data_IF_530266310338
#
_entry.id   IF_530266310338
#
_cell.length_a   1.000
_cell.length_b   1.000
_cell.length_c   1.000
_cell.angle_alpha   90.00
_cell.angle_beta   90.00
_cell.angle_gamma   90.00
#
_symmetry.space_group_name_H-M   'P 1'
#
loop_
_entity.id
_entity.type
_entity.pdbx_description
1 polymer ?
#
# COMPACT_ATOMS: atom_id res chain seq x y z
N UNK A 1 8.64 56.58 118.13
CA UNK A 1 9.07 57.53 117.29
C UNK A 1 10.43 57.18 116.17
N UNK A 2 10.11 57.19 114.76
CA UNK A 2 11.30 57.70 114.11
C UNK A 2 12.65 56.53 113.81
N UNK A 3 12.69 55.51 113.21
CA UNK A 3 12.97 55.66 111.66
C UNK A 3 14.04 53.96 111.54
N UNK A 4 14.18 53.73 110.65
CA UNK A 4 13.66 53.99 108.66
C UNK A 4 14.15 52.91 107.87
N UNK A 5 13.34 53.35 106.74
CA UNK A 5 13.56 52.14 105.64
C UNK A 5 14.33 52.33 104.69
N UNK A 6 15.22 51.31 104.38
CA UNK A 6 16.24 51.08 103.19
C UNK A 6 15.53 50.21 102.19
N UNK A 7 15.43 50.62 101.15
CA UNK A 7 14.67 50.07 99.68
C UNK A 7 15.67 49.40 98.60
N UNK A 8 15.13 48.44 98.53
CA UNK A 8 16.10 47.38 97.69
C UNK A 8 16.06 47.26 96.03
N UNK A 9 16.81 47.40 95.64
CA UNK A 9 16.33 47.71 93.79
C UNK A 9 16.06 46.31 93.61
N UNK A 10 15.08 46.34 92.85
CA UNK A 10 15.01 45.13 91.75
C UNK A 10 15.70 45.59 90.62
N UNK A 11 16.26 44.09 89.83
CA UNK A 11 16.95 44.50 88.24
C UNK A 11 15.96 44.11 87.58
N UNK A 12 15.73 44.92 86.50
CA UNK A 12 14.68 44.39 85.50
C UNK A 12 15.43 43.69 84.11
N UNK A 13 15.08 42.44 83.92
CA UNK A 13 15.96 41.70 82.72
C UNK A 13 14.92 42.02 81.83
N UNK A 14 15.65 42.95 80.89
CA UNK A 14 14.89 42.93 79.35
C UNK A 14 15.04 41.92 78.51
N UNK A 15 13.58 40.90 78.70
CA UNK A 15 13.54 39.98 77.68
C UNK A 15 13.28 40.96 76.37
N UNK A 16 14.51 40.80 75.46
CA UNK A 16 14.03 41.55 73.92
C UNK A 16 12.84 40.35 73.35
N UNK A 17 11.86 40.55 73.49
CA UNK A 17 10.84 40.03 72.71
C UNK A 17 11.41 40.03 70.94
N UNK A 18 11.96 38.97 70.60
CA UNK A 18 12.12 38.74 68.79
C UNK A 18 10.79 39.34 68.39
N UNK A 19 10.55 40.54 67.50
CA UNK A 19 9.46 40.21 67.04
C UNK A 19 8.85 39.17 65.83
N UNK A 20 7.68 39.34 65.84
CA UNK A 20 6.90 37.71 65.09
C UNK A 20 7.17 38.70 63.64
N UNK A 21 7.71 37.43 62.79
CA UNK A 21 7.85 38.27 61.16
C UNK A 21 6.66 38.10 60.37
N UNK A 22 6.22 39.46 59.84
CA UNK A 22 5.56 40.04 59.19
C UNK A 22 4.85 39.03 58.26
N UNK A 23 3.67 39.06 57.95
CA UNK A 23 2.62 38.20 57.37
C UNK A 23 3.25 38.07 55.78
N UNK A 24 3.82 39.18 55.28
CA UNK A 24 4.23 39.25 54.08
C UNK A 24 5.67 38.48 54.17
N UNK A 25 6.47 38.79 55.02
CA UNK A 25 7.97 37.87 55.29
C UNK A 25 7.58 36.36 55.42
N UNK A 26 6.66 35.52 55.96
CA UNK A 26 6.34 34.35 55.93
C UNK A 26 5.90 33.88 54.38
N UNK A 27 5.23 34.41 53.81
CA UNK A 27 4.73 33.99 52.29
C UNK A 27 5.71 33.73 51.24
N UNK A 28 6.61 34.84 51.41
CA UNK A 28 7.90 34.91 50.63
C UNK A 28 8.95 33.80 50.65
N UNK A 29 9.00 33.32 52.32
CA UNK A 29 9.39 32.07 52.57
C UNK A 29 9.18 31.07 52.21
N UNK A 30 7.23 30.86 52.16
CA UNK A 30 6.78 29.57 52.04
C UNK A 30 6.79 29.74 50.32
N UNK A 31 7.14 30.58 49.64
CA UNK A 31 7.18 30.28 48.05
C UNK A 31 8.48 30.61 47.57
N UNK A 32 9.34 30.74 48.47
CA UNK A 32 10.98 29.83 48.30
C UNK A 32 11.39 28.43 48.42
N UNK A 33 10.60 27.99 49.39
CA UNK A 33 10.28 26.95 49.42
C UNK A 33 9.70 26.09 48.56
N UNK A 34 9.11 26.26 48.05
CA UNK A 34 7.88 25.64 47.01
C UNK A 34 8.61 25.97 45.94
N UNK A 35 9.24 27.12 45.44
CA UNK A 35 10.37 26.83 44.42
C UNK A 35 11.45 25.82 44.49
N UNK A 36 12.03 25.97 45.41
CA UNK A 36 13.23 25.54 45.98
C UNK A 36 12.81 23.64 45.76
N UNK A 37 11.70 23.29 46.32
CA UNK A 37 10.76 22.03 46.25
C UNK A 37 10.66 21.59 45.07
N UNK A 38 9.86 22.18 44.25
CA UNK A 38 9.79 22.28 42.48
C UNK A 38 11.51 21.78 42.04
N UNK A 39 12.23 22.45 42.13
CA UNK A 39 13.63 22.74 41.54
C UNK A 39 14.23 21.06 41.69
N UNK A 40 14.11 20.86 43.15
CA UNK A 40 14.60 19.88 43.52
C UNK A 40 13.54 18.25 42.76
N UNK A 41 12.41 18.06 42.96
CA UNK A 41 11.32 17.51 42.09
C UNK A 41 11.87 17.26 40.93
N UNK A 42 12.15 18.97 40.15
CA UNK A 42 12.70 18.73 38.69
C UNK A 42 14.26 17.87 38.51
N UNK A 43 14.52 18.65 39.11
CA UNK A 43 15.63 17.91 38.90
C UNK A 43 16.71 16.07 39.50
N UNK A 44 15.73 15.92 40.47
CA UNK A 44 15.50 14.25 40.79
C UNK A 44 14.98 13.31 39.25
N UNK A 45 13.50 14.12 39.38
CA UNK A 45 13.12 13.57 37.86
C UNK A 45 13.78 13.80 36.63
N UNK A 46 14.82 14.32 36.25
CA UNK A 46 15.25 14.97 34.72
C UNK A 46 16.78 14.13 35.24
N UNK A 47 16.98 13.73 36.63
CA UNK A 47 18.69 12.59 36.81
C UNK A 47 18.04 11.32 37.03
N UNK A 48 16.80 10.66 36.95
CA UNK A 48 16.50 9.33 37.08
C UNK A 48 15.18 9.02 36.12
N UNK A 49 14.53 9.79 35.41
CA UNK A 49 13.95 9.52 34.66
C UNK A 49 14.85 8.94 33.38
N UNK A 50 14.15 7.84 32.53
CA UNK A 50 14.68 7.03 31.95
C UNK A 50 14.66 8.11 30.56
N UNK A 51 15.62 8.49 29.68
CA UNK A 51 15.53 9.67 29.17
C UNK A 51 14.81 9.36 28.09
N UNK A 52 13.79 9.97 27.88
CA UNK A 52 12.27 9.66 27.05
C UNK A 52 13.14 10.47 25.55
N UNK A 53 14.08 9.90 24.82
CA UNK A 53 14.44 9.82 23.57
C UNK A 53 13.05 9.25 23.04
N UNK A 54 12.43 9.68 22.06
CA UNK A 54 11.94 8.69 21.27
C UNK A 54 12.72 8.26 20.05
N UNK A 55 12.77 6.85 20.22
CA UNK A 55 13.55 6.40 19.88
C UNK A 55 13.10 5.80 18.36
N UNK A 56 12.19 6.70 17.49
CA UNK A 56 11.40 6.87 16.48
C UNK A 56 11.74 6.27 15.02
N UNK A 57 13.27 6.15 15.34
CA UNK A 57 13.64 4.72 14.41
C UNK A 57 13.35 3.54 14.91
N UNK A 58 12.40 3.18 14.26
CA UNK A 58 12.11 1.63 14.34
C UNK A 58 13.15 1.32 12.76
N UNK A 59 14.23 0.44 13.71
CA UNK A 59 15.35 0.30 12.61
C UNK A 59 14.86 -0.65 11.17
N UNK A 60 14.74 -0.08 9.91
CA UNK A 60 14.36 -0.23 8.85
C UNK A 60 14.98 -1.85 8.93
N UNK A 61 14.09 -2.59 8.42
CA UNK A 61 14.59 -4.01 7.68
C UNK A 61 15.81 -4.00 6.96
N UNK A 62 16.87 -4.82 6.90
CA UNK A 62 17.71 -4.73 5.44
C UNK A 62 17.19 -4.59 4.32
N UNK A 63 16.27 -5.50 3.49
CA UNK A 63 15.41 -5.22 2.58
C UNK A 63 14.85 -3.81 2.70
N UNK A 64 14.11 -3.51 3.41
CA UNK A 64 13.82 -2.18 3.23
C UNK A 64 14.87 -0.98 3.60
N UNK A 65 15.59 -1.33 4.15
CA UNK A 65 17.36 -0.15 3.52
C UNK A 65 17.85 -0.04 2.46
N UNK A 66 17.49 -1.46 1.77
CA UNK A 66 17.80 -1.64 0.30
C UNK A 66 16.52 -0.44 -0.59
N UNK A 67 15.73 -1.15 -0.33
CA UNK A 67 14.27 -0.69 -0.86
C UNK A 67 14.57 1.06 -0.88
N UNK A 68 15.07 1.31 0.39
CA UNK A 68 14.89 2.71 0.72
C UNK A 68 15.91 3.46 -0.36
N UNK A 69 16.85 3.20 -0.75
CA UNK A 69 18.01 3.65 -1.97
C UNK A 69 17.86 3.26 -3.07
N UNK A 70 16.75 2.35 -3.30
CA UNK A 70 16.17 2.41 -4.87
C UNK A 70 15.57 3.53 -4.90
N UNK A 71 14.17 3.73 -3.52
CA UNK A 71 13.07 5.00 -3.93
C UNK A 71 14.09 6.15 -3.56
N UNK A 72 14.81 6.50 -2.78
CA UNK A 72 15.60 7.44 -2.67
C UNK A 72 16.36 8.06 -4.03
N UNK A 73 16.49 6.86 -4.96
CA UNK A 73 17.20 7.34 -6.43
C UNK A 73 16.22 7.76 -7.76
N UNK A 74 15.05 7.31 -7.42
CA UNK A 74 13.63 7.12 -8.66
C UNK A 74 12.85 7.21 -8.20
N UNK A 75 12.03 7.95 -6.72
CA UNK A 75 11.04 7.83 -6.79
C UNK A 75 10.20 9.35 -6.50
N UNK A 76 11.66 9.60 -5.58
CA UNK A 76 11.15 10.67 -4.13
C UNK A 76 10.50 12.22 -5.26
N UNK A 77 11.00 12.37 -6.13
CA UNK A 77 10.90 13.44 -7.19
C UNK A 77 9.18 13.80 -7.29
N UNK A 78 8.40 12.68 -7.40
CA UNK A 78 6.67 12.88 -7.16
C UNK A 78 6.17 11.62 -6.48
N UNK A 79 7.14 11.12 -5.64
CA UNK A 79 5.91 10.83 -4.12
C UNK A 79 6.65 10.99 -3.07
N UNK A 80 7.76 12.12 -2.87
CA UNK A 80 8.44 12.86 -1.87
C UNK A 80 9.58 11.87 -1.02
N UNK A 81 9.97 12.63 0.17
CA UNK A 81 11.19 11.84 0.47
C UNK A 81 10.96 10.61 1.50
N UNK A 82 9.80 10.57 1.95
CA UNK A 82 8.64 9.87 3.13
C UNK A 82 7.62 9.28 2.41
N UNK A 83 7.62 9.09 1.23
CA UNK A 83 6.84 8.29 0.33
C UNK A 83 5.50 9.23 0.67
N UNK A 84 5.21 10.61 1.14
CA UNK A 84 4.07 11.45 1.37
C UNK A 84 3.53 12.03 0.33
N UNK A 85 4.01 11.77 -0.77
CA UNK A 85 3.77 12.41 -2.15
C UNK A 85 3.71 13.87 -1.86
N UNK A 86 3.60 14.23 -3.82
CA UNK A 86 4.04 15.77 -4.42
C UNK A 86 2.74 16.22 -4.77
N UNK A 87 2.36 17.20 -5.04
CA UNK A 87 1.42 18.25 -5.60
C UNK A 87 1.58 17.91 -6.95
N UNK A 88 0.48 17.91 -7.43
CA UNK A 88 0.20 17.66 -8.78
C UNK A 88 1.50 16.96 -9.60
N UNK A 89 2.29 16.12 -9.04
CA UNK A 89 3.42 15.04 -9.59
C UNK A 89 2.87 13.19 -9.40
N UNK A 90 2.42 13.61 -8.14
CA UNK A 90 2.62 11.84 -7.94
C UNK A 90 1.50 11.56 -6.20
N UNK A 91 0.96 10.31 -6.13
CA UNK A 91 0.28 10.56 -4.67
C UNK A 91 1.18 9.76 -3.22
N UNK A 92 0.53 10.42 -2.42
CA UNK A 92 1.09 9.40 -1.37
C UNK A 92 1.01 7.61 -1.77
N UNK A 93 2.44 7.19 -0.96
CA UNK A 93 2.10 5.61 -0.85
C UNK A 93 2.53 5.42 0.33
N UNK A 94 1.78 6.18 1.85
CA UNK A 94 1.52 5.50 2.67
C UNK A 94 0.43 4.49 2.49
N UNK A 95 0.52 3.93 3.28
CA UNK A 95 -1.17 2.73 3.68
C UNK A 95 -1.46 1.82 2.24
N UNK A 96 -0.79 2.29 0.87
CA UNK A 96 -0.99 1.07 -0.08
C UNK A 96 -0.22 -0.19 -0.01
N UNK A 97 0.65 0.00 0.59
CA UNK A 97 1.08 -2.13 0.96
C UNK A 97 2.58 -2.40 -0.19
N UNK A 98 3.31 -3.03 0.37
CA UNK A 98 4.00 -3.77 -1.00
C UNK A 98 3.59 -4.39 -1.86
N UNK A 99 2.24 -5.22 -1.97
CA UNK A 99 1.26 -5.68 -2.94
C UNK A 99 0.82 -4.72 -4.19
N UNK A 100 0.73 -3.03 -3.74
CA UNK A 100 0.89 -2.11 -4.59
C UNK A 100 2.24 -1.64 -5.36
N UNK A 101 3.07 -1.50 -4.66
CA UNK A 101 4.38 -1.64 -5.47
C UNK A 101 4.56 -2.93 -6.42
N UNK A 102 4.74 -4.12 -5.62
CA UNK A 102 4.96 -5.20 -6.68
C UNK A 102 4.15 -5.31 -8.11
N UNK A 103 2.76 -5.07 -7.82
CA UNK A 103 2.14 -4.86 -9.09
C UNK A 103 2.77 -3.42 -9.76
N UNK A 104 2.93 -2.27 -9.52
CA UNK A 104 3.08 -1.17 -10.47
C UNK A 104 4.45 -1.69 -10.88
N UNK A 105 5.83 -1.56 -10.09
CA UNK A 105 6.64 -1.68 -10.54
C UNK A 105 7.35 -2.74 -10.65
N UNK A 106 6.40 -3.87 -10.28
CA UNK A 106 7.25 -5.17 -11.16
C UNK A 106 6.11 -5.26 -12.26
N UNK A 107 5.39 -4.59 -13.11
CA UNK A 107 5.12 -4.79 -14.26
C UNK A 107 5.50 -3.71 -15.10
N UNK A 108 6.20 -2.84 -14.30
CA UNK A 108 6.94 -1.42 -15.48
C UNK A 108 6.22 -0.82 -15.20
N UNK A 109 4.86 -0.63 -15.09
CA UNK A 109 3.94 0.24 -15.00
C UNK A 109 4.41 1.95 -14.47
N UNK A 110 4.63 1.72 -13.61
CA UNK A 110 6.12 2.24 -12.85
C UNK A 110 7.34 1.69 -12.69
N UNK A 111 8.60 3.24 -12.44
CA UNK A 111 8.05 4.23 -12.65
C UNK A 111 7.34 5.13 -13.91
N UNK A 112 6.61 6.32 -14.05
CA UNK A 112 6.24 6.66 -14.95
C UNK A 112 6.78 7.79 -15.77
N UNK A 113 7.04 8.04 -17.30
CA UNK A 113 7.56 8.89 -17.61
C UNK A 113 6.78 10.61 -17.80
N UNK A 114 5.29 10.38 -17.89
CA UNK A 114 4.21 10.93 -18.48
C UNK A 114 2.93 10.40 -17.58
N UNK A 115 2.01 11.45 -16.74
CA UNK A 115 0.42 11.23 -16.46
C UNK A 115 -0.13 11.63 -17.42
N UNK A 116 -0.72 9.91 -18.37
CA UNK A 116 -1.50 10.05 -19.39
C UNK A 116 -3.01 9.35 -18.89
N UNK A 117 -4.17 8.70 -19.59
CA UNK A 117 -4.78 8.47 -19.17
C UNK A 117 -4.96 7.04 -18.20
N UNK A 118 -3.26 5.93 -18.75
CA UNK A 118 -3.41 4.73 -18.43
C UNK A 118 -2.16 4.78 -18.34
N UNK A 119 -1.40 4.06 -17.45
CA UNK A 119 -0.31 3.23 -16.92
C UNK A 119 0.05 2.13 -17.63
N UNK A 120 0.46 2.37 -19.11
CA UNK A 120 1.09 0.89 -19.82
C UNK A 120 2.06 0.62 -19.25
N UNK A 121 1.99 -1.05 -19.22
CA UNK A 121 2.75 -2.10 -19.16
C UNK A 121 4.29 -1.82 -20.09
N UNK A 122 5.43 -1.80 -19.33
CA UNK A 122 6.44 -1.67 -20.12
C UNK A 122 7.54 -2.35 -19.72
N UNK A 123 8.75 -2.38 -20.00
CA UNK A 123 10.00 -3.43 -19.54
C UNK A 123 10.08 -3.03 -18.25
N UNK A 124 10.19 -3.76 -17.06
CA UNK A 124 10.38 -2.96 -15.79
C UNK A 124 12.01 -2.89 -15.47
N UNK A 125 11.86 -1.37 -14.87
CA UNK A 125 12.92 -0.89 -14.60
C UNK A 125 14.20 -1.98 -13.21
N UNK A 126 13.03 -2.41 -12.63
CA UNK A 126 13.84 -3.14 -11.58
C UNK A 126 13.70 -4.69 -11.64
N UNK A 127 14.16 -4.95 -11.32
CA UNK A 127 14.25 -6.94 -11.16
C UNK A 127 12.64 -7.43 -10.08
N UNK A 128 12.63 -8.53 -9.67
CA UNK A 128 12.15 -9.08 -8.60
C UNK A 128 12.50 -8.68 -6.98
N UNK A 129 13.77 -9.15 -7.19
CA UNK A 129 14.24 -8.84 -5.57
C UNK A 129 14.37 -6.97 -5.34
N UNK A 130 14.66 -5.91 -6.38
CA UNK A 130 14.55 -5.27 -6.00
C UNK A 130 12.95 -4.54 -6.52
N UNK A 131 11.91 -4.93 -6.98
CA UNK A 131 10.61 -4.61 -6.82
C UNK A 131 9.99 -4.87 -5.13
N UNK A 132 10.86 -6.08 -4.69
CA UNK A 132 10.11 -6.51 -3.29
C UNK A 132 11.31 -5.62 -1.86
N UNK A 133 12.08 -5.53 -2.41
CA UNK A 133 12.85 -4.49 -1.50
C UNK A 133 12.29 -3.60 -1.33
N UNK A 134 11.80 -2.84 -2.71
CA UNK A 134 11.03 -1.42 -2.55
C UNK A 134 9.58 -1.81 -1.95
N UNK A 135 8.82 -2.75 -2.24
CA UNK A 135 7.32 -2.96 -1.62
C UNK A 135 7.49 -3.33 -0.59
N UNK A 136 8.77 -3.71 0.49
CA UNK A 136 8.94 -3.94 1.65
C UNK A 136 9.23 -2.30 2.82
N UNK A 137 9.81 -1.61 1.91
CA UNK A 137 10.28 -0.21 2.17
C UNK A 137 9.12 0.47 2.43
N UNK A 138 8.21 0.16 1.68
CA UNK A 138 6.74 1.05 1.19
C UNK A 138 5.82 0.63 2.41
N UNK A 139 6.14 -1.06 2.65
CA UNK A 139 5.26 -1.46 3.76
C UNK A 139 6.15 -1.12 5.08
N UNK A 140 6.75 -1.11 4.95
CA UNK A 140 6.98 -0.48 6.86
C UNK A 140 7.46 1.09 7.35
N UNK A 141 6.71 1.69 5.76
CA UNK A 141 6.53 3.34 6.59
C UNK A 141 5.01 3.40 6.89
N UNK A 142 4.38 2.77 5.65
CA UNK A 142 3.12 2.80 5.83
C UNK A 142 2.10 1.60 6.06
N UNK A 143 2.45 0.69 6.05
CA UNK A 143 1.88 -0.82 6.15
C UNK A 143 0.89 -1.08 4.55
N UNK A 144 -0.56 -1.64 4.97
CA UNK A 144 -1.17 -1.94 3.62
C UNK A 144 -1.14 -3.10 3.27
N UNK A 145 -1.49 -4.05 1.89
CA UNK A 145 -2.11 -5.05 1.67
C UNK A 145 -0.60 -5.72 1.24
N UNK A 146 -0.21 -6.69 1.72
CA UNK A 146 0.74 -7.54 1.02
C UNK A 146 0.58 -8.98 0.07
N UNK A 147 1.40 -9.15 -1.22
CA UNK A 147 0.92 -10.56 -1.57
C UNK A 147 1.82 -12.08 -0.93
N UNK A 148 0.20 -12.70 -0.15
CA UNK A 148 0.77 -13.80 0.74
C UNK A 148 1.78 -14.34 -0.51
N UNK A 149 3.08 -14.99 0.41
CA UNK A 149 4.33 -15.92 -0.09
C UNK A 149 3.67 -17.10 0.17
N UNK A 150 4.46 -18.03 -1.09
CA UNK A 150 4.16 -19.22 -1.36
C UNK A 150 3.20 -20.04 -2.90
N UNK A 151 2.21 -20.52 -3.12
CA UNK A 151 1.54 -21.05 -4.17
C UNK A 151 0.46 -20.13 -4.44
N UNK A 152 0.28 -18.96 -5.75
CA UNK A 152 -1.59 -18.42 -5.82
C UNK A 152 -2.04 -19.04 -6.42
N UNK A 153 -2.02 -20.01 -7.31
CA UNK A 153 -2.42 -21.38 -7.70
C UNK A 153 -3.02 -22.82 -6.54
N UNK A 154 -4.19 -22.96 -7.00
CA UNK A 154 -4.66 -24.14 -6.17
C UNK A 154 -4.19 -25.31 -6.86
N UNK A 155 -4.33 -26.57 -6.03
CA UNK A 155 -3.82 -27.27 -7.08
C UNK A 155 -5.15 -28.43 -7.60
N UNK A 156 -4.99 -28.65 -8.71
CA UNK A 156 -6.43 -29.27 -9.38
C UNK A 156 -6.63 -30.29 -8.84
N UNK A 157 -5.04 -31.54 -8.37
CA UNK A 157 -5.53 -32.88 -8.19
C UNK A 157 -5.69 -32.39 -6.32
N UNK A 158 -5.59 -31.71 -6.05
CA UNK A 158 -6.74 -31.37 -4.60
C UNK A 158 -7.66 -31.06 -4.37
N UNK A 159 -8.10 -29.90 -5.10
CA UNK A 159 -9.44 -29.40 -5.59
C UNK A 159 -9.67 -29.33 -7.12
N UNK A 160 -10.27 -30.53 -7.44
CA UNK A 160 -10.74 -31.02 -8.68
C UNK A 160 -11.51 -29.34 -9.15
N UNK A 161 -12.45 -29.13 -8.29
CA UNK A 161 -13.65 -27.99 -8.89
C UNK A 161 -13.32 -26.51 -8.68
N UNK A 162 -11.79 -26.26 -7.70
CA UNK A 162 -11.20 -24.82 -8.22
C UNK A 162 -11.35 -24.37 -9.32
N UNK A 163 -11.16 -24.81 -10.62
CA UNK A 163 -10.92 -24.54 -11.80
C UNK A 163 -12.55 -23.95 -12.38
N UNK A 164 -13.16 -24.78 -11.60
CA UNK A 164 -14.95 -24.40 -12.05
C UNK A 164 -15.52 -23.16 -11.13
N UNK A 165 -15.27 -23.29 -9.70
CA UNK A 165 -15.41 -22.12 -8.96
C UNK A 165 -14.82 -20.94 -9.47
N UNK A 166 -13.61 -20.88 -9.90
CA UNK A 166 -12.69 -19.78 -10.03
C UNK A 166 -13.36 -19.20 -11.61
N UNK A 167 -13.85 -19.96 -12.22
CA UNK A 167 -14.26 -19.64 -13.75
C UNK A 167 -15.71 -18.81 -13.24
N UNK A 168 -16.31 -19.55 -12.52
CA UNK A 168 -17.51 -18.76 -11.80
C UNK A 168 -17.30 -17.00 -11.31
N UNK A 169 -16.40 -16.80 -10.65
CA UNK A 169 -16.36 -15.80 -9.83
C UNK A 169 -15.63 -14.85 -10.82
N UNK A 170 -14.54 -15.15 -11.85
CA UNK A 170 -14.24 -14.46 -12.86
C UNK A 170 -15.44 -14.00 -14.08
N UNK A 171 -16.69 -15.05 -14.33
CA UNK A 171 -17.22 -14.51 -14.96
C UNK A 171 -18.77 -13.58 -14.32
N UNK A 172 -18.34 -13.77 -13.13
CA UNK A 172 -19.19 -12.77 -12.42
C UNK A 172 -18.67 -11.55 -11.86
N UNK A 173 -16.92 -11.59 -11.21
CA UNK A 173 -16.76 -10.27 -11.26
C UNK A 173 -15.38 -9.55 -11.65
N UNK A 174 -15.31 -10.06 -13.10
CA UNK A 174 -14.28 -9.44 -14.30
C UNK A 174 -14.54 -9.75 -15.56
N UNK A 175 -15.28 -10.42 -16.12
CA UNK A 175 -15.32 -10.07 -17.67
C UNK A 175 -16.33 -9.10 -18.28
N UNK A 176 -17.11 -8.19 -17.25
CA UNK A 176 -17.59 -6.76 -17.82
C UNK A 176 -16.31 -6.08 -18.18
N UNK A 177 -14.79 -6.13 -17.69
CA UNK A 177 -13.67 -5.28 -18.03
C UNK A 177 -12.83 -6.09 -19.07
N UNK A 178 -12.35 -7.56 -18.40
CA UNK A 178 -11.68 -7.65 -19.12
C UNK A 178 -12.25 -9.08 -20.12
N UNK A 179 -13.18 -9.07 -20.66
CA UNK A 179 -14.15 -10.09 -21.75
C UNK A 179 -13.92 -11.58 -21.19
N UNK A 180 -14.74 -12.50 -21.48
CA UNK A 180 -14.86 -14.05 -21.22
C UNK A 180 -13.16 -14.47 -21.46
N UNK A 181 -12.52 -14.62 -22.59
CA UNK A 181 -11.23 -14.72 -23.14
C UNK A 181 -10.22 -14.35 -22.11
N UNK A 182 -10.61 -13.12 -21.43
CA UNK A 182 -9.95 -12.10 -20.71
C UNK A 182 -8.52 -11.12 -22.24
N UNK A 183 -9.38 -11.46 -22.63
CA UNK A 183 -8.54 -10.14 -24.06
C UNK A 183 -8.37 -8.88 -23.76
N UNK A 184 -9.28 -8.60 -22.36
CA UNK A 184 -9.38 -7.00 -22.57
C UNK A 184 -10.32 -6.48 -23.11
N UNK A 185 -10.27 -5.04 -22.55
CA UNK A 185 -11.78 -4.31 -22.83
C UNK A 185 -11.49 -2.75 -23.04
N UNK A 186 -12.23 -1.83 -23.70
CA UNK A 186 -12.32 -0.49 -23.88
C UNK A 186 -12.60 -0.08 -22.56
N UNK A 187 -12.59 1.07 -21.87
CA UNK A 187 -12.87 1.71 -20.89
C UNK A 187 -13.31 3.14 -21.37
N UNK A 188 -13.45 4.06 -20.25
CA UNK A 188 -13.74 5.70 -20.46
C UNK A 188 -12.85 6.08 -20.92
N UNK A 189 -12.49 7.54 -21.47
CA UNK A 189 -11.25 8.45 -20.92
C UNK A 189 -10.29 7.76 -21.46
N UNK A 190 -10.43 7.11 -22.43
CA UNK A 190 -8.94 6.65 -23.02
C UNK A 190 -8.15 5.51 -22.46
N UNK A 191 -9.19 4.70 -20.98
CA UNK A 191 -8.47 4.10 -20.28
C UNK A 191 -9.14 2.43 -20.82
N UNK A 192 -8.67 1.50 -20.22
CA UNK A 192 -8.28 0.02 -21.18
C UNK A 192 -8.58 -0.82 -19.90
N UNK A 193 -9.26 -2.15 -19.83
CA UNK A 193 -8.43 -3.09 -19.19
C UNK A 193 -7.87 -4.03 -19.76
N UNK A 194 -6.46 -4.57 -19.39
CA UNK A 194 -5.39 -5.29 -20.33
C UNK A 194 -5.86 -6.44 -20.50
N UNK A 195 -5.12 -7.18 -21.76
CA UNK A 195 -5.13 -9.08 -21.52
C UNK A 195 -4.53 -9.35 -20.36
N UNK A 196 -4.89 -10.55 -20.06
CA UNK A 196 -4.63 -11.37 -18.78
C UNK A 196 -3.96 -12.20 -19.28
N UNK A 197 -3.63 -13.08 -21.22
CA UNK A 197 -2.62 -13.48 -21.48
C UNK A 197 -1.62 -13.81 -21.58
N UNK A 198 -0.73 -13.05 -20.66
CA UNK A 198 0.30 -12.71 -20.33
C UNK A 198 0.73 -12.13 -18.78
N UNK A 199 -0.15 -12.66 -17.82
CA UNK A 199 -0.31 -11.91 -16.43
C UNK A 199 0.47 -13.54 -15.29
N UNK A 200 1.07 -12.76 -14.92
CA UNK A 200 1.64 -14.03 -13.37
C UNK A 200 0.82 -14.09 -12.50
N UNK A 201 0.74 -14.79 -11.39
CA UNK A 201 0.49 -15.31 -10.55
C UNK A 201 0.02 -14.24 -9.39
N UNK A 202 1.53 -13.51 -9.31
CA UNK A 202 1.49 -12.55 -8.64
C UNK A 202 1.17 -11.19 -8.98
N UNK A 203 1.19 -10.93 -10.56
CA UNK A 203 0.80 -10.00 -10.93
C UNK A 203 -1.07 -9.81 -10.96
N UNK A 204 -1.70 -11.05 -10.98
CA UNK A 204 -3.61 -11.50 -10.72
C UNK A 204 -3.45 -11.00 -9.04
N UNK A 205 -2.53 -11.41 -8.43
CA UNK A 205 -3.56 -11.58 -7.14
C UNK A 205 -3.09 -9.94 -6.56
N UNK A 206 -2.23 -9.12 -6.76
CA UNK A 206 -1.61 -8.34 -6.57
C UNK A 206 -2.86 -6.91 -7.55
N UNK A 207 -3.02 -7.38 -8.48
CA UNK A 207 -4.03 -6.50 -9.20
C UNK A 207 -5.73 -6.29 -8.44
N UNK A 208 -5.55 -7.49 -8.31
CA UNK A 208 -7.22 -7.83 -7.49
C UNK A 208 -7.40 -7.41 -6.05
N UNK A 209 -6.23 -7.49 -5.30
CA UNK A 209 -6.06 -6.93 -4.24
C UNK A 209 -5.28 -5.56 -4.14
N UNK A 210 -5.18 -4.79 -4.62
CA UNK A 210 -4.36 -3.40 -4.94
C UNK A 210 -5.81 -2.62 -5.94
N UNK A 211 -6.15 -3.08 -7.21
CA UNK A 211 -7.20 -2.36 -7.65
C UNK A 211 -6.74 -1.35 -8.26
N UNK A 212 -6.26 -1.56 -9.59
CA UNK A 212 -5.46 -0.43 -9.90
C UNK A 212 -6.11 0.30 -10.99
N UNK A 213 -5.37 1.33 -11.01
CA UNK A 213 -6.11 2.57 -11.72
C UNK A 213 -7.96 2.65 -11.66
N UNK A 214 -8.63 1.64 -12.68
CA UNK A 214 -9.69 1.39 -12.75
C UNK A 214 -10.31 0.12 -12.38
N UNK A 215 -9.68 -0.50 -12.14
CA UNK A 215 -10.30 -2.22 -11.27
C UNK A 215 -10.61 -1.30 -10.16
N UNK A 216 -11.47 -2.28 -9.34
CA UNK A 216 -12.03 -2.21 -8.37
C UNK A 216 -11.31 -2.61 -7.60
N UNK A 217 -11.21 -2.45 -5.87
CA UNK A 217 -10.18 -3.87 -4.84
C UNK A 217 -11.04 -4.68 -4.51
N UNK A 218 -10.66 -5.53 -4.62
CA UNK A 218 -11.37 -7.01 -4.15
C UNK A 218 -10.67 -7.23 -2.78
N UNK A 219 -10.32 -6.42 -1.31
CA UNK A 219 -10.25 -6.87 -0.48
C UNK A 219 -10.64 -8.23 -0.06
N UNK A 220 -10.27 -8.55 1.25
CA UNK A 220 -10.51 -10.35 1.24
C UNK A 220 -11.70 -10.48 2.24
N UNK A 221 -12.47 -9.21 2.38
CA UNK A 221 -14.27 -9.40 2.32
C UNK A 221 -14.72 -9.66 1.32
N UNK A 222 -14.12 -9.35 0.37
CA UNK A 222 -15.11 -9.88 -0.87
C UNK A 222 -15.00 -10.51 -1.69
N UNK A 223 -13.20 -11.05 -2.16
CA UNK A 223 -13.08 -12.21 -2.07
C UNK A 223 -11.47 -12.85 -1.11
N UNK A 224 -12.18 -13.76 -1.00
CA UNK A 224 -10.77 -14.72 0.13
C UNK A 224 -9.70 -14.71 -0.47
N UNK A 225 -8.85 -15.18 0.18
CA UNK A 225 -7.43 -15.96 -0.36
C UNK A 225 -7.83 -16.73 -1.01
N UNK A 226 -8.77 -17.62 -0.54
CA UNK A 226 -8.38 -18.79 -1.36
C UNK A 226 -9.03 -19.14 -2.85
N UNK A 227 -10.18 -18.21 -2.68
CA UNK A 227 -11.43 -17.36 -4.14
C UNK A 227 -10.32 -16.83 -4.84
N UNK A 228 -9.41 -15.92 -4.33
CA UNK A 228 -8.69 -15.46 -5.25
C UNK A 228 -7.54 -16.50 -5.99
N UNK A 229 -6.85 -17.63 -5.45
CA UNK A 229 -6.48 -18.62 -5.96
C UNK A 229 -7.27 -19.09 -7.18
N UNK A 230 -8.27 -19.74 -6.53
CA UNK A 230 -9.05 -20.31 -7.40
C UNK A 230 -9.44 -19.61 -9.00
N UNK A 231 -9.28 -18.11 -8.61
CA UNK A 231 -9.55 -17.86 -9.85
C UNK A 231 -8.34 -16.99 -10.85
N UNK A 232 -7.26 -17.37 -10.25
CA UNK A 232 -6.27 -17.17 -10.70
C UNK A 232 -5.34 -18.74 -10.99
N UNK A 233 -6.04 -19.57 -10.85
CA UNK A 233 -6.10 -20.85 -11.68
C UNK A 233 -6.63 -20.92 -13.01
N UNK A 234 -8.06 -20.68 -12.63
CA UNK A 234 -8.85 -20.42 -14.05
C UNK A 234 -8.24 -19.88 -14.86
N UNK A 235 -7.62 -18.35 -14.49
CA UNK A 235 -7.10 -17.80 -15.68
C UNK A 235 -5.92 -18.01 -15.91
N UNK A 236 -4.97 -18.92 -15.56
CA UNK A 236 -3.48 -19.56 -15.63
C UNK A 236 -3.85 -20.79 -16.61
N UNK A 237 -4.85 -21.87 -16.22
CA UNK A 237 -4.94 -22.91 -16.58
C UNK A 237 -5.94 -22.88 -18.35
N UNK A 238 -7.07 -22.40 -17.87
CA UNK A 238 -8.22 -22.43 -18.96
C UNK A 238 -8.17 -21.51 -19.96
N UNK A 239 -7.21 -19.69 -19.30
CA UNK A 239 -7.54 -18.79 -20.48
C UNK A 239 -5.87 -18.49 -20.65
N UNK A 240 -4.61 -18.96 -20.13
CA UNK A 240 -3.46 -19.13 -20.85
C UNK A 240 -2.85 -20.13 -21.21
N UNK A 241 -3.33 -21.38 -20.81
CA UNK A 241 -2.60 -22.37 -21.21
C UNK A 241 -3.54 -23.22 -22.13
N UNK A 242 -4.63 -23.28 -21.82
CA UNK A 242 -5.81 -24.48 -22.62
C UNK A 242 -6.12 -23.71 -24.14
N UNK A 243 -5.73 -24.74 -25.10
CA UNK A 243 -5.72 -24.48 -26.32
C UNK A 243 -7.67 -24.58 -27.08
N UNK A 244 -7.69 -23.22 -27.38
CA UNK A 244 -9.04 -23.02 -28.36
C UNK A 244 -9.65 -24.66 -29.13
N UNK A 245 -10.46 -24.83 -28.90
CA UNK A 245 -11.35 -26.19 -29.29
C UNK A 245 -11.73 -26.30 -30.70
N UNK A 246 -11.34 -26.73 -31.77
CA UNK A 246 -12.39 -26.79 -32.75
C UNK A 246 -11.71 -25.51 -34.21
N UNK A 247 -10.68 -24.72 -33.57
CA UNK A 247 -10.32 -23.76 -34.65
C UNK A 247 -8.70 -24.02 -35.09
N UNK A 248 -8.01 -23.92 -36.24
CA UNK A 248 -6.55 -23.63 -36.53
C UNK A 248 -6.36 -22.50 -36.15
N UNK A 249 -6.28 -21.37 -36.04
CA UNK A 249 -6.24 -19.93 -35.26
C UNK A 249 -6.89 -19.30 -34.56
N UNK A 250 -6.75 -19.28 -34.09
CA UNK A 250 -7.25 -17.90 -32.67
C UNK A 250 -7.37 -16.70 -32.70
N UNK A 251 -8.82 -15.96 -33.06
CA UNK A 251 -9.02 -15.15 -33.39
C UNK A 251 -9.34 -13.84 -32.30
N UNK A 252 -8.08 -14.21 -31.13
CA UNK A 252 -8.30 -13.36 -30.15
C UNK A 252 -9.35 -13.53 -28.91
N UNK A 253 -10.25 -14.46 -29.16
CA UNK A 253 -11.32 -14.50 -28.21
C UNK A 253 -11.92 -13.62 -28.09
N UNK A 254 -12.38 -12.49 -28.93
CA UNK A 254 -13.09 -11.27 -29.06
C UNK A 254 -14.98 -11.69 -29.78
N UNK A 255 -14.92 -13.04 -29.97
CA UNK A 255 -15.94 -13.57 -30.65
C UNK A 255 -16.20 -13.02 -31.63
N UNK A 256 -17.55 -12.81 -31.90
CA UNK A 256 -18.10 -12.33 -33.28
C UNK A 256 -18.09 -11.23 -34.18
N UNK A 257 -17.30 -10.06 -33.22
CA UNK A 257 -16.56 -9.27 -34.05
C UNK A 257 -15.17 -9.92 -34.90
N UNK A 258 -14.29 -10.66 -34.35
CA UNK A 258 -13.10 -10.78 -35.24
C UNK A 258 -13.81 -12.18 -35.87
N UNK A 259 -14.66 -13.05 -35.79
CA UNK A 259 -15.03 -13.67 -36.26
C UNK A 259 -15.73 -13.40 -37.71
N UNK A 260 -16.61 -12.61 -37.49
CA UNK A 260 -17.30 -11.69 -38.56
C UNK A 260 -16.31 -11.16 -39.72
N UNK A 261 -15.30 -10.67 -38.75
CA UNK A 261 -14.62 -9.90 -40.14
C UNK A 261 -13.80 -11.16 -40.60
N UNK A 262 -13.80 -12.21 -39.96
CA UNK A 262 -13.00 -13.56 -40.72
C UNK A 262 -13.18 -13.79 -41.75
N UNK A 263 -14.90 -14.12 -41.40
CA UNK A 263 -16.16 -14.23 -42.29
C UNK A 263 -16.09 -13.29 -43.39
N UNK A 264 -16.17 -12.30 -43.35
CA UNK A 264 -16.22 -11.44 -44.35
C UNK A 264 -14.89 -11.10 -45.25
N UNK A 265 -13.45 -11.02 -44.79
CA UNK A 265 -12.26 -10.89 -45.87
C UNK A 265 -11.97 -12.75 -46.18
N UNK A 266 -12.37 -13.55 -45.50
CA UNK A 266 -11.68 -14.66 -46.30
C UNK A 266 -12.76 -15.56 -46.58
N UNK A 267 -13.63 -15.43 -45.95
CA UNK A 267 -15.15 -16.54 -46.10
C UNK A 267 -15.46 -15.89 -47.42
N UNK A 268 -15.96 -15.00 -47.65
CA UNK A 268 -16.57 -14.17 -48.50
C UNK A 268 -16.01 -13.94 -50.01
N UNK A 269 -14.24 -13.76 -49.85
CA UNK A 269 -13.50 -13.76 -50.50
C UNK A 269 -14.05 -15.10 -51.94
N UNK A 270 -13.21 -16.21 -50.74
CA UNK A 270 -12.85 -17.51 -51.07
C UNK A 270 -14.38 -17.67 -51.93
N UNK A 271 -15.68 -17.63 -51.20
CA UNK A 271 -16.59 -17.72 -52.39
C UNK A 271 -16.91 -17.07 -53.25
N UNK A 272 -16.85 -15.96 -54.01
CA UNK A 272 -16.49 -14.98 -54.73
C UNK A 272 -15.51 -15.19 -55.77
N UNK A 273 -14.15 -15.95 -55.28
CA UNK A 273 -13.44 -16.59 -55.99
C UNK A 273 -13.93 -18.14 -56.71
N UNK A 274 -14.79 -18.72 -55.58
CA UNK A 274 -15.24 -20.08 -56.54
C UNK A 274 -16.56 -19.41 -57.38
N UNK A 275 -17.53 -18.88 -56.90
CA UNK A 275 -18.32 -18.81 -58.18
C UNK A 275 -18.18 -18.14 -59.65
N UNK A 276 -16.81 -17.14 -59.32
CA UNK A 276 -16.52 -16.52 -60.19
C UNK A 276 -15.68 -17.89 -61.24
N UNK A 277 -14.70 -18.77 -60.92
CA UNK A 277 -14.03 -19.67 -61.01
C UNK A 277 -15.39 -20.85 -61.66
N UNK A 278 -16.46 -21.26 -60.79
CA UNK A 278 -17.50 -21.92 -61.91
C UNK A 278 -17.96 -21.09 -62.96
N UNK A 279 -18.92 -19.90 -63.33
CA UNK A 279 -18.96 -19.21 -64.06
C UNK A 279 -18.19 -18.76 -65.32
N UNK A 280 -16.85 -18.59 -65.06
CA UNK A 280 -15.59 -18.35 -66.14
C UNK A 280 -15.40 -20.04 -66.71
N UNK A 281 -15.94 -21.27 -66.45
CA UNK A 281 -15.93 -22.45 -66.76
C UNK A 281 -17.69 -23.02 -67.53
N UNK A 282 -18.23 -22.20 -67.20
CA UNK A 282 -19.92 -22.24 -67.83
C UNK A 282 -20.21 -22.19 -69.59
#
# INVERSE_FOLDING_TARGET
MTSDTPAGRRFRVFNRRRSAPSRVRRRLGAAARMLAALALAGGVYTAFAPGAFADDTRELSASAQEGKALFDNSCISCHGRNAEGVADRGPSLIGVGSASVEFQVGTGRMPMTRQEAQAEKKAPQFDKAQTKQLGQYIQELGGGPQVPSGELTTSLSEDPEALAKGGEMFRINCTSCHGFGGGGGALSSGKFAPSLGAATAEELYAAMLTGPQNMPVFGDNELTPDQKREIITYVKVQLQEDKDPGGLFNLGRYGPVTEGLAIFVIGITILVFATLWIAGKS
#
